data_IF_803175527384
#
_entry.id   IF_803175527384
#
_cell.length_a   1.000
_cell.length_b   1.000
_cell.length_c   1.000
_cell.angle_alpha   90.00
_cell.angle_beta   90.00
_cell.angle_gamma   90.00
#
_symmetry.space_group_name_H-M   'P 1'
#
loop_
_entity.id
_entity.type
_entity.pdbx_description
1 polymer ?
#
# COMPACT_ATOMS: atom_id res chain seq x y z
N UNK A 1 5.65 7.96 12.87
CA UNK A 1 4.63 8.89 11.73
C UNK A 1 3.56 8.86 11.39
N UNK A 2 2.47 9.47 10.64
CA UNK A 2 1.37 9.98 11.06
C UNK A 2 0.40 8.77 10.82
N UNK A 3 -0.74 8.46 11.38
CA UNK A 3 -1.46 7.65 11.16
C UNK A 3 -2.86 8.39 10.24
N UNK A 4 -2.03 8.85 9.23
CA UNK A 4 -3.36 9.57 8.36
C UNK A 4 -3.09 9.75 7.21
N UNK A 5 -1.93 9.18 6.28
CA UNK A 5 -1.38 8.91 5.24
C UNK A 5 -2.80 8.87 4.24
N UNK A 6 -3.29 9.52 3.23
CA UNK A 6 -4.44 9.55 2.28
C UNK A 6 -4.11 7.67 2.02
N UNK A 7 -5.30 7.25 1.46
CA UNK A 7 -5.13 6.46 0.60
C UNK A 7 -4.73 6.30 -0.76
N UNK A 8 -4.87 7.28 -1.24
CA UNK A 8 -4.11 7.87 -2.97
C UNK A 8 -2.85 7.72 -2.24
N UNK A 9 -1.94 8.72 -1.33
CA UNK A 9 -0.74 8.32 -1.36
C UNK A 9 0.21 7.06 -0.81
N UNK A 10 -0.75 6.24 -0.52
CA UNK A 10 -0.60 4.75 -0.24
C UNK A 10 -0.29 4.44 -1.48
N UNK A 11 -1.29 4.07 -2.36
CA UNK A 11 -1.36 3.27 -3.87
C UNK A 11 -0.08 3.90 -4.14
N UNK A 12 0.14 5.59 -4.34
CA UNK A 12 0.86 6.27 -5.21
C UNK A 12 2.54 5.62 -4.94
N UNK A 13 2.28 5.56 -3.42
CA UNK A 13 3.74 5.00 -2.89
C UNK A 13 4.08 3.24 -3.21
N UNK A 14 2.89 2.23 -3.65
CA UNK A 14 2.99 0.98 -4.18
C UNK A 14 3.36 1.18 -5.41
N UNK A 15 2.64 1.91 -6.28
CA UNK A 15 3.18 2.23 -7.76
C UNK A 15 4.50 2.15 -8.12
N UNK A 16 5.26 3.67 -6.85
CA UNK A 16 6.01 3.20 -7.28
C UNK A 16 7.43 2.50 -6.62
N UNK A 17 6.92 2.12 -5.98
CA UNK A 17 7.65 0.31 -5.88
C UNK A 17 7.46 -0.72 -6.96
N UNK A 18 6.74 -0.88 -7.19
CA UNK A 18 6.54 -1.85 -8.22
C UNK A 18 7.45 -1.28 -9.77
N UNK A 19 7.42 0.30 -9.81
CA UNK A 19 8.47 0.89 -10.91
C UNK A 19 9.85 0.50 -10.59
N UNK A 20 9.86 0.84 -9.65
CA UNK A 20 11.74 0.69 -9.01
C UNK A 20 12.04 -1.02 -9.22
N UNK A 21 10.93 -1.95 -8.76
CA UNK A 21 11.41 -3.84 -9.32
C UNK A 21 11.44 -3.39 -10.40
N UNK A 22 10.36 -3.18 -11.14
CA UNK A 22 10.76 -3.83 -12.22
C UNK A 22 11.64 -2.97 -13.77
N UNK A 23 11.98 -1.67 -13.11
CA UNK A 23 13.07 -1.76 -13.75
C UNK A 23 14.48 -2.19 -13.48
N UNK A 24 14.34 -2.50 -12.02
CA UNK A 24 15.59 -3.55 -11.64
C UNK A 24 16.76 -3.57 -11.48
N UNK A 25 17.03 -1.83 -11.55
CA UNK A 25 18.35 -0.88 -11.02
C UNK A 25 18.29 -0.96 -9.72
N UNK A 26 18.05 -1.86 -9.07
CA UNK A 26 18.31 -1.90 -7.30
C UNK A 26 19.04 -3.37 -7.31
N UNK A 27 19.78 -3.29 -5.65
CA UNK A 27 19.98 -4.49 -5.76
C UNK A 27 19.60 -5.35 -4.98
N UNK A 28 19.77 -6.38 -4.51
CA UNK A 28 18.92 -7.80 -4.16
C UNK A 28 18.17 -7.32 -2.79
N UNK A 29 19.07 -7.04 -1.79
CA UNK A 29 18.65 -6.19 -0.89
C UNK A 29 17.83 -5.12 -0.49
N UNK A 30 17.92 -4.01 -1.42
CA UNK A 30 17.19 -3.39 -1.86
C UNK A 30 15.77 -3.61 -2.34
N UNK A 31 15.83 -4.75 -3.16
CA UNK A 31 14.61 -5.31 -3.56
C UNK A 31 13.20 -5.92 -2.65
N UNK A 32 14.22 -6.45 -1.48
CA UNK A 32 13.71 -7.06 -0.37
C UNK A 32 13.11 -5.98 0.32
N UNK A 33 13.63 -4.86 0.94
CA UNK A 33 13.22 -4.02 1.39
C UNK A 33 12.25 -3.22 1.21
N UNK A 34 12.31 -2.93 -0.39
CA UNK A 34 10.86 -2.68 -1.30
C UNK A 34 10.10 -3.43 -1.31
N UNK A 35 10.01 -4.71 -1.41
CA UNK A 35 9.14 -5.84 -0.91
C UNK A 35 8.69 -5.90 0.26
N UNK A 36 9.35 -5.91 1.19
CA UNK A 36 8.60 -5.74 2.89
C UNK A 36 7.89 -4.52 2.87
N UNK A 37 7.97 -3.29 2.41
CA UNK A 37 7.51 -1.70 2.49
C UNK A 37 6.16 -2.04 1.65
N UNK A 38 6.27 -2.79 0.26
CA UNK A 38 5.37 -2.88 -0.34
C UNK A 38 3.92 -3.82 0.36
N UNK A 39 4.59 -4.81 1.14
CA UNK A 39 3.64 -5.45 1.67
C UNK A 39 2.99 -5.22 3.25
N UNK A 40 3.56 -4.16 3.80
CA UNK A 40 3.01 -3.48 4.75
C UNK A 40 1.92 -2.50 4.17
N UNK A 41 2.03 -1.36 3.41
CA UNK A 41 1.32 -0.62 3.22
C UNK A 41 0.17 -1.57 2.50
N UNK A 42 -0.09 -2.53 1.57
CA UNK A 42 -0.58 -3.30 1.46
C UNK A 42 -1.80 -3.96 2.35
N UNK A 43 -1.20 -4.23 3.57
CA UNK A 43 -1.38 -4.67 4.64
C UNK A 43 -2.55 -4.22 5.25
N UNK A 44 -2.19 -2.66 5.15
CA UNK A 44 -2.84 -1.26 5.66
C UNK A 44 -3.96 -0.60 4.97
N UNK A 45 -3.39 -1.10 3.53
CA UNK A 45 -4.80 -0.50 2.56
C UNK A 45 -5.71 -1.64 2.90
N UNK A 46 -5.89 -2.71 2.59
CA UNK A 46 -6.93 -4.33 3.31
C UNK A 46 -7.28 -3.52 4.78
N UNK A 47 -7.04 -3.56 5.23
CA UNK A 47 -7.50 -3.38 6.64
C UNK A 47 -8.13 -1.70 6.23
N UNK A 48 -7.64 -0.60 6.16
CA UNK A 48 -8.58 0.76 6.20
C UNK A 48 -9.56 0.53 4.80
N UNK A 49 -9.35 -0.38 3.84
CA UNK A 49 -11.13 -1.02 2.95
C UNK A 49 -11.86 -1.41 3.74
N UNK A 50 -11.46 -2.33 4.69
CA UNK A 50 -12.20 -3.67 5.03
C UNK A 50 -13.37 -2.73 6.12
N UNK A 51 -14.48 -2.23 5.37
CA UNK A 51 -15.52 -1.07 5.96
C UNK A 51 -16.72 -2.14 6.33
N UNK A 52 -16.67 -3.41 6.27
CA UNK A 52 -17.37 -4.31 6.63
C UNK A 52 -18.49 -4.41 5.71
N UNK A 53 -19.65 -5.39 5.86
CA UNK A 53 -20.72 -4.84 5.23
C UNK A 53 -21.97 -3.36 5.85
N UNK A 54 -21.76 -2.77 4.74
CA UNK A 54 -22.50 -1.63 4.97
C UNK A 54 -24.09 -1.98 5.23
N UNK A 55 -25.17 -1.52 6.07
CA UNK A 55 -26.46 -1.32 6.38
C UNK A 55 -26.96 -0.38 5.15
N UNK A 56 -27.99 -0.25 4.86
CA UNK A 56 -28.61 0.36 3.80
C UNK A 56 -29.61 1.21 4.85
N UNK A 57 -29.63 1.98 4.84
CA UNK A 57 -30.93 2.68 5.78
C UNK A 57 -31.97 3.19 4.51
N UNK A 58 -33.29 2.63 4.66
CA UNK A 58 -33.97 3.40 3.76
C UNK A 58 -34.82 4.37 4.69
N UNK A 59 -34.92 5.91 4.00
CA UNK A 59 -35.65 6.93 4.51
C UNK A 59 -36.84 7.06 4.15
#
# INVERSE_FOLDING_TARGET
MSENTPVSDKVDRVETIIEQLEDGEVSLEEAQELREEGQEILAELEETLDVGEGDIIEQ
#
